data_IF_927509201046
#
_entry.id   IF_927509201046
#
_cell.length_a   1.000
_cell.length_b   1.000
_cell.length_c   1.000
_cell.angle_alpha   90.00
_cell.angle_beta   90.00
_cell.angle_gamma   90.00
#
_symmetry.space_group_name_H-M   'P 1'
#
loop_
_entity.id
_entity.type
_entity.pdbx_description
1 polymer ?
#
# COMPACT_ATOMS: atom_id res chain seq x y z
N UNK A 1 -4.61 27.36 29.15
CA UNK A 1 -5.79 26.54 28.68
C UNK A 1 -5.75 26.45 27.07
N UNK A 2 -4.85 26.01 26.70
CA UNK A 2 -4.45 25.97 25.25
C UNK A 2 -4.00 24.97 24.39
N UNK A 3 -3.22 23.52 25.06
CA UNK A 3 -2.61 22.37 25.05
C UNK A 3 -3.56 21.30 24.37
N UNK A 4 -5.46 21.46 24.62
CA UNK A 4 -6.22 21.16 24.14
C UNK A 4 -6.30 20.83 22.50
N UNK A 5 -6.14 21.99 21.91
CA UNK A 5 -6.31 22.41 20.40
C UNK A 5 -5.14 21.72 19.36
N UNK A 6 -3.83 22.60 20.10
CA UNK A 6 -2.65 21.53 19.74
C UNK A 6 -2.95 20.32 19.43
N UNK A 7 -3.21 19.38 20.74
CA UNK A 7 -2.86 17.49 20.54
C UNK A 7 -4.12 17.28 19.15
N UNK A 8 -5.20 18.10 19.49
CA UNK A 8 -5.91 17.50 18.48
C UNK A 8 -5.96 17.91 16.75
N UNK A 9 -5.24 19.02 16.39
CA UNK A 9 -4.36 19.42 15.53
C UNK A 9 -3.38 18.05 14.57
N UNK A 10 -2.27 17.99 15.98
CA UNK A 10 -1.63 16.72 15.80
C UNK A 10 -2.11 15.46 15.30
N UNK A 11 -3.05 15.13 16.06
CA UNK A 11 -3.51 13.87 15.82
C UNK A 11 -4.29 13.51 14.66
N UNK A 12 -5.26 15.15 13.82
CA UNK A 12 -5.40 15.00 12.50
C UNK A 12 -4.13 14.84 11.66
N UNK A 13 -3.55 15.62 11.38
CA UNK A 13 -1.91 15.58 11.21
C UNK A 13 -1.64 13.89 10.26
N UNK A 14 -1.72 13.75 12.02
CA UNK A 14 -1.21 11.62 11.76
C UNK A 14 -2.11 11.36 11.34
N UNK A 15 -3.54 11.37 11.40
CA UNK A 15 -4.62 10.56 10.36
C UNK A 15 -4.34 10.75 9.36
N UNK A 16 -4.35 11.64 8.73
CA UNK A 16 -4.00 12.23 7.41
C UNK A 16 -2.81 11.67 6.74
N UNK A 17 -2.12 11.61 6.97
CA UNK A 17 -0.68 11.15 7.03
C UNK A 17 -0.67 9.82 6.75
N UNK A 18 -1.32 9.14 7.75
CA UNK A 18 -1.90 7.49 7.53
C UNK A 18 -2.56 7.22 6.26
N UNK A 19 -3.54 8.03 6.07
CA UNK A 19 -4.26 7.73 4.92
C UNK A 19 -3.48 8.44 3.55
N UNK A 20 -2.71 9.39 3.36
CA UNK A 20 -1.84 9.77 2.70
C UNK A 20 -1.05 8.47 1.96
N UNK A 21 -0.53 8.01 3.10
CA UNK A 21 0.59 6.49 3.48
C UNK A 21 -0.34 5.66 2.66
N UNK A 22 -1.38 5.16 3.21
CA UNK A 22 -2.27 4.01 2.68
C UNK A 22 -2.38 3.97 1.19
N UNK A 23 -2.61 5.43 0.70
CA UNK A 23 -3.01 5.74 -1.12
C UNK A 23 -2.16 5.27 -1.68
N UNK A 24 -0.29 5.04 -1.13
CA UNK A 24 0.57 5.12 -2.10
C UNK A 24 1.69 3.66 -1.23
N UNK A 25 1.24 3.21 -0.21
CA UNK A 25 1.78 1.94 0.18
C UNK A 25 0.66 1.08 0.80
N UNK A 26 0.11 -0.36 0.42
CA UNK A 26 -0.95 -1.50 1.03
C UNK A 26 0.00 -2.37 1.83
N UNK A 27 -0.63 -2.97 2.54
CA UNK A 27 -0.05 -3.77 3.45
C UNK A 27 -0.44 -5.31 2.67
N UNK A 28 0.35 -6.30 2.59
CA UNK A 28 0.00 -7.28 1.88
C UNK A 28 -0.59 -8.67 2.63
N UNK A 29 -1.61 -9.08 2.32
CA UNK A 29 -2.98 -10.14 2.91
C UNK A 29 -2.49 -10.98 3.25
N UNK A 30 -2.14 -11.74 1.91
CA UNK A 30 -1.57 -13.01 1.41
C UNK A 30 -0.68 -13.36 0.46
N UNK A 31 0.29 -13.72 0.45
CA UNK A 31 0.64 -14.52 -0.67
C UNK A 31 0.97 -16.05 -1.32
N UNK A 32 0.06 -16.21 -2.74
CA UNK A 32 0.50 -17.64 -3.01
C UNK A 32 0.32 -17.73 -4.57
N UNK A 33 1.39 -19.08 -4.88
CA UNK A 33 1.80 -18.81 -6.23
C UNK A 33 1.84 -17.87 -7.16
N UNK A 34 2.96 -16.86 -6.79
CA UNK A 34 3.26 -15.93 -7.18
C UNK A 34 2.04 -14.72 -7.75
N UNK A 35 1.10 -14.55 -6.65
CA UNK A 35 0.08 -13.74 -6.46
C UNK A 35 0.43 -13.08 -5.32
N UNK A 36 -0.18 -12.08 -4.72
CA UNK A 36 -0.18 -11.27 -3.65
C UNK A 36 -1.39 -10.46 -3.81
N UNK A 37 -2.25 -10.46 -2.50
CA UNK A 37 -3.89 -9.70 -2.28
C UNK A 37 -3.12 -8.50 -1.39
N UNK A 38 -3.24 -7.47 -1.62
CA UNK A 38 -2.57 -6.55 -0.45
C UNK A 38 -3.82 -4.97 -0.34
N UNK A 39 -3.75 -4.70 0.81
CA UNK A 39 -4.88 -3.45 1.01
C UNK A 39 -4.66 -2.39 1.05
N UNK A 40 -4.84 -1.28 0.58
CA UNK A 40 -4.56 -0.08 0.93
C UNK A 40 -4.02 0.88 -0.49
N UNK A 41 -3.52 0.61 -1.52
CA UNK A 41 -3.49 0.87 -2.96
C UNK A 41 -4.22 1.55 -3.42
N UNK A 42 -4.76 3.05 -2.99
CA UNK A 42 -6.04 2.99 -4.23
C UNK A 42 -5.48 3.91 -4.83
N UNK A 43 -4.41 4.52 -5.38
CA UNK A 43 -4.09 5.42 -5.63
C UNK A 43 -3.84 4.20 -7.54
N UNK A 44 -3.23 2.95 -7.04
CA UNK A 44 -2.72 2.13 -8.21
C UNK A 44 -3.55 1.51 -9.29
N UNK A 45 -2.67 1.87 -10.56
CA UNK A 45 -3.85 1.17 -11.61
C UNK A 45 -3.28 -0.17 -12.29
N UNK A 46 -4.34 -0.89 -12.90
CA UNK A 46 -3.79 -2.21 -13.65
C UNK A 46 -2.25 -1.49 -14.54
N UNK A 47 -1.84 -2.60 -14.32
CA UNK A 47 -0.36 -2.55 -15.06
C UNK A 47 0.59 -1.78 -14.71
N UNK A 48 0.41 -1.30 -13.30
CA UNK A 48 1.69 -0.73 -12.59
C UNK A 48 2.27 -1.92 -12.03
N UNK A 49 3.55 -1.54 -12.06
CA UNK A 49 4.78 -2.07 -11.05
C UNK A 49 4.61 -1.62 -9.77
N UNK A 50 4.34 -2.64 -8.58
CA UNK A 50 5.30 -2.17 -7.15
C UNK A 50 6.63 -2.85 -7.09
N UNK A 51 6.96 -2.39 -6.02
CA UNK A 51 8.30 -3.06 -5.00
C UNK A 51 7.61 -3.07 -3.81
N UNK A 52 7.94 -4.69 -3.63
CA UNK A 52 7.49 -5.09 -2.20
C UNK A 52 8.59 -4.84 -1.43
N UNK A 53 8.53 -5.11 -0.12
CA UNK A 53 9.63 -4.40 0.80
C UNK A 53 10.95 -5.46 1.20
N UNK A 54 11.09 -6.55 0.26
CA UNK A 54 11.85 -7.54 0.56
C UNK A 54 12.57 -7.08 -1.04
N UNK A 55 12.60 -6.15 -1.76
CA UNK A 55 13.67 -5.53 -2.39
C UNK A 55 14.01 -5.98 -3.41
N UNK A 56 13.45 -7.14 -3.98
CA UNK A 56 13.83 -8.00 -5.29
C UNK A 56 12.69 -8.65 -6.15
N UNK A 57 11.42 -8.19 -5.01
CA UNK A 57 10.00 -8.99 -5.32
C UNK A 57 9.52 -8.07 -6.32
N UNK A 58 8.86 -7.28 -7.31
CA UNK A 58 8.52 -6.90 -8.14
C UNK A 58 6.89 -7.18 -8.50
N UNK A 59 5.63 -6.39 -8.23
CA UNK A 59 4.88 -7.47 -8.66
C UNK A 59 4.10 -6.26 -9.47
N UNK A 60 3.27 -6.88 -10.41
CA UNK A 60 2.26 -6.19 -11.49
C UNK A 60 0.99 -5.94 -11.42
N UNK A 61 0.04 -4.76 -10.54
CA UNK A 61 -1.54 -5.09 -10.39
C UNK A 61 -1.91 -5.62 -11.42
N UNK A 62 -2.62 -6.34 -11.60
CA UNK A 62 -3.51 -7.20 -12.42
C UNK A 62 -5.07 -6.63 -12.09
N UNK A 63 -5.29 -6.94 -10.93
CA UNK A 63 -6.88 -6.17 -11.11
C UNK A 63 -6.98 -4.77 -9.87
N UNK A 64 -8.06 -4.42 -9.38
CA UNK A 64 -8.38 -3.43 -9.05
C UNK A 64 -9.31 -3.65 -7.75
N UNK A 65 -10.18 -4.55 -7.62
CA UNK A 65 -10.78 -4.74 -6.58
C UNK A 65 -10.17 -4.32 -5.30
N UNK A 66 -11.32 -3.98 -4.63
CA UNK A 66 -11.15 -3.45 -3.11
C UNK A 66 -9.83 -4.21 -2.21
N UNK A 67 -9.84 -5.73 -2.78
CA UNK A 67 -8.09 -6.46 -2.81
C UNK A 67 -7.19 -6.24 -4.00
N UNK A 68 -6.25 -5.41 -3.90
CA UNK A 68 -5.72 -5.28 -5.34
C UNK A 68 -4.60 -6.69 -5.46
N UNK A 69 -5.00 -7.00 -6.49
CA UNK A 69 -4.29 -8.46 -6.77
C UNK A 69 -2.97 -8.19 -7.79
N UNK A 70 -1.87 -8.50 -7.18
CA UNK A 70 -0.22 -8.37 -7.44
C UNK A 70 0.34 -9.88 -8.37
N UNK A 71 0.63 -9.60 -9.41
CA UNK A 71 1.32 -11.07 -10.11
C UNK A 71 2.95 -10.77 -9.52
N UNK A 72 3.57 -11.34 -8.96
CA UNK A 72 5.10 -11.43 -8.39
C UNK A 72 5.69 -11.78 -9.52
N UNK A 73 6.79 -11.02 -10.38
CA UNK A 73 7.36 -11.34 -10.98
C UNK A 73 9.30 -11.74 -10.65
N UNK A 74 8.89 -13.54 -10.75
CA UNK A 74 10.40 -13.96 -9.48
C UNK A 74 11.87 -13.45 -10.82
N UNK A 75 12.02 -12.57 -11.50
CA UNK A 75 13.13 -12.35 -12.52
C UNK A 75 14.18 -12.00 -11.53
N UNK A 76 14.82 -13.47 -11.06
CA UNK A 76 16.39 -13.68 -10.90
C UNK A 76 16.76 -13.65 -12.19
N UNK A 77 17.07 -12.61 -12.80
CA UNK A 77 18.61 -12.32 -13.35
C UNK A 77 19.62 -10.96 -12.81
#
# INVERSE_FOLDING_TARGET
MAIELSYILESNIKKYKDEKSLQETGIVLSMSDGIARCYGLTKIQAGEMVEFNNGNIKGMALNLEPDVVFKLNQNLF
#
